data_IF_745265815410
#
_entry.id   IF_745265815410
#
_cell.length_a   1.000
_cell.length_b   1.000
_cell.length_c   1.000
_cell.angle_alpha   90.00
_cell.angle_beta   90.00
_cell.angle_gamma   90.00
#
_symmetry.space_group_name_H-M   'P 1'
#
loop_
_entity.id
_entity.type
_entity.pdbx_description
1 polymer ?
#
# COMPACT_ATOMS: atom_id res chain seq x y z
N UNK A 1 23.33 12.21 -13.63
CA UNK A 1 24.44 11.57 -12.49
C UNK A 1 23.81 11.11 -11.50
N UNK A 2 24.19 9.59 -11.57
CA UNK A 2 24.24 9.11 -10.20
C UNK A 2 24.57 9.57 -8.67
N UNK A 3 23.91 10.40 -8.21
CA UNK A 3 24.05 10.94 -6.87
C UNK A 3 24.89 10.23 -5.53
N UNK A 4 24.16 8.88 -5.84
CA UNK A 4 25.39 8.18 -5.01
C UNK A 4 25.67 6.79 -5.87
N UNK A 5 27.37 6.24 -5.78
CA UNK A 5 27.58 5.21 -5.78
C UNK A 5 27.80 4.35 -4.71
N UNK A 6 27.55 2.75 -5.15
CA UNK A 6 27.75 1.91 -3.81
C UNK A 6 28.77 1.69 -3.72
N UNK A 7 29.49 2.17 -2.27
CA UNK A 7 31.28 1.91 -2.46
C UNK A 7 31.44 0.79 -1.93
N UNK A 8 30.57 -0.47 -1.91
CA UNK A 8 30.87 -1.88 -1.84
C UNK A 8 31.31 -2.14 0.18
N UNK A 9 31.47 -0.96 0.38
CA UNK A 9 31.47 -1.20 1.94
C UNK A 9 30.15 -1.44 2.77
N UNK A 10 29.40 -1.18 2.51
CA UNK A 10 28.72 -1.53 3.71
C UNK A 10 27.53 -2.28 2.68
N UNK A 11 27.06 -3.43 3.39
CA UNK A 11 26.32 -4.84 3.01
C UNK A 11 24.78 -4.51 3.05
N UNK A 12 23.68 -3.84 3.96
CA UNK A 12 22.76 -3.58 3.82
C UNK A 12 22.24 -2.01 3.58
N UNK A 13 21.22 -2.41 2.87
CA UNK A 13 21.11 -0.36 2.64
C UNK A 13 19.28 -0.29 3.92
N UNK A 14 19.43 0.75 4.25
CA UNK A 14 18.06 0.92 4.91
C UNK A 14 16.53 1.41 3.76
N UNK A 15 17.35 2.34 3.07
CA UNK A 15 16.53 2.70 1.93
C UNK A 15 16.75 3.34 0.71
N UNK A 16 16.18 3.34 -0.39
CA UNK A 16 16.76 3.26 -1.22
C UNK A 16 15.52 4.59 -2.23
N UNK A 17 16.52 5.91 -2.02
CA UNK A 17 15.23 7.05 -3.52
C UNK A 17 15.48 6.77 -4.23
N UNK A 18 14.40 6.30 -5.67
CA UNK A 18 14.39 6.38 -6.56
C UNK A 18 13.56 7.72 -7.02
N UNK A 19 13.78 7.70 -8.69
CA UNK A 19 12.84 8.57 -9.36
C UNK A 19 11.55 8.20 -9.06
N UNK A 20 10.89 6.88 -8.79
CA UNK A 20 9.41 6.67 -8.80
C UNK A 20 9.21 6.50 -7.27
N UNK A 21 9.91 7.13 -6.55
CA UNK A 21 9.98 6.83 -4.78
C UNK A 21 10.52 6.75 -4.21
N UNK A 22 10.58 6.17 -2.70
CA UNK A 22 11.35 6.04 -1.59
C UNK A 22 10.96 4.50 -1.21
N UNK A 23 11.66 3.53 -1.50
CA UNK A 23 11.77 1.63 -0.53
C UNK A 23 12.68 1.92 0.55
N UNK A 24 11.86 1.99 1.49
CA UNK A 24 12.32 1.09 2.40
C UNK A 24 12.17 0.19 3.36
N UNK A 25 13.52 -0.34 4.52
CA UNK A 25 13.01 -0.87 5.44
C UNK A 25 12.48 -0.28 6.23
N UNK A 26 11.32 -1.06 7.19
CA UNK A 26 10.89 -0.48 8.86
C UNK A 26 10.62 -1.67 9.20
N UNK A 27 10.46 -1.89 10.34
CA UNK A 27 9.93 -2.47 11.19
C UNK A 27 7.78 -2.36 11.10
N UNK A 28 7.54 -3.96 11.03
CA UNK A 28 6.24 -3.96 10.35
C UNK A 28 5.29 -5.15 11.40
N UNK A 29 4.65 -4.99 11.72
CA UNK A 29 3.59 -6.46 12.08
C UNK A 29 3.38 -7.14 11.24
N UNK A 30 4.01 -8.35 11.31
CA UNK A 30 3.63 -9.67 10.16
C UNK A 30 1.99 -9.74 9.97
N UNK A 31 1.52 -9.96 11.28
CA UNK A 31 -0.51 -10.33 11.21
C UNK A 31 -0.87 -9.09 10.19
N UNK A 32 -0.58 -7.83 10.61
CA UNK A 32 -1.19 -6.48 9.72
C UNK A 32 -1.05 -6.72 8.42
N UNK A 33 0.18 -6.87 7.69
CA UNK A 33 1.07 -7.25 6.50
C UNK A 33 -0.19 -8.48 5.87
N UNK A 34 -0.13 -9.67 6.73
CA UNK A 34 -1.24 -10.99 6.21
C UNK A 34 -2.38 -10.71 5.83
N UNK A 35 -3.30 -9.94 7.14
CA UNK A 35 -4.58 -9.29 6.92
C UNK A 35 -4.54 -8.36 5.91
N UNK A 36 -4.02 -7.56 5.29
CA UNK A 36 -3.82 -6.55 4.34
C UNK A 36 -4.23 -7.70 3.05
N UNK A 37 -3.07 -8.49 3.14
CA UNK A 37 -3.14 -10.00 2.04
C UNK A 37 -4.34 -10.82 1.91
N UNK A 38 -5.07 -10.57 2.90
CA UNK A 38 -6.49 -11.62 2.95
C UNK A 38 -7.65 -10.37 2.31
N UNK A 39 -7.40 -9.13 2.63
CA UNK A 39 -8.22 -8.06 2.43
C UNK A 39 -8.61 -7.96 0.92
N UNK A 40 -7.53 -8.02 0.11
CA UNK A 40 -7.29 -8.18 -1.17
C UNK A 40 -5.53 -8.43 -1.15
N UNK A 41 -5.63 -9.65 -2.08
CA UNK A 41 -4.19 -10.10 -2.23
C UNK A 41 -3.28 -9.40 -2.90
N UNK A 42 -2.26 -9.30 -2.68
CA UNK A 42 -1.32 -8.18 -3.14
C UNK A 42 -1.11 -6.83 -2.39
N UNK A 43 -2.24 -6.84 -1.80
CA UNK A 43 -2.12 -5.46 -1.18
C UNK A 43 -1.01 -5.67 0.51
N UNK A 44 -0.53 -7.30 0.54
CA UNK A 44 0.64 -7.50 2.02
C UNK A 44 1.85 -6.71 1.33
N UNK A 45 2.27 -7.59 -0.62
CA UNK A 45 3.13 -7.49 -1.09
C UNK A 45 3.58 -5.96 -1.07
N UNK A 46 2.27 -4.79 -1.51
CA UNK A 46 2.85 -3.86 -1.85
C UNK A 46 2.80 -2.81 -0.75
N UNK A 47 2.55 -3.29 0.28
CA UNK A 47 3.19 -2.90 1.99
C UNK A 47 4.70 -2.91 2.06
N UNK A 48 5.01 -4.05 1.50
CA UNK A 48 6.50 -4.45 1.40
C UNK A 48 7.54 -4.11 0.12
N UNK A 49 6.98 -3.05 -0.47
CA UNK A 49 7.23 -2.49 -1.84
C UNK A 49 7.58 -3.70 -2.52
N UNK A 50 6.89 -4.80 -2.28
CA UNK A 50 7.30 -6.16 -3.65
C UNK A 50 5.94 -5.88 -4.89
N UNK A 51 6.48 -4.70 -5.05
CA UNK A 51 5.53 -4.02 -6.08
C UNK A 51 4.96 -5.12 -7.52
N UNK A 52 6.11 -5.88 -7.90
CA UNK A 52 5.86 -6.71 -8.78
C UNK A 52 4.70 -7.68 -8.10
N UNK A 53 5.20 -8.51 -7.39
CA UNK A 53 4.42 -9.80 -6.72
C UNK A 53 2.92 -8.44 -6.30
N UNK A 54 2.82 -8.15 -5.84
CA UNK A 54 2.08 -7.02 -5.66
C UNK A 54 0.69 -7.22 -6.78
N UNK A 55 1.10 -6.27 -7.77
CA UNK A 55 0.35 -6.14 -8.75
C UNK A 55 -0.07 -6.88 -9.42
N UNK A 56 0.70 -8.38 -9.94
CA UNK A 56 0.36 -9.42 -10.18
C UNK A 56 -1.07 -9.97 -9.57
N UNK A 57 -0.67 -10.34 -8.21
CA UNK A 57 -1.65 -10.81 -7.11
C UNK A 57 -2.95 -9.96 -7.15
N UNK A 58 -2.98 -8.86 -7.19
CA UNK A 58 -3.79 -7.62 -6.89
C UNK A 58 -4.70 -8.00 -8.17
N UNK A 59 -4.17 -7.99 -9.68
CA UNK A 59 -4.97 -8.48 -10.95
C UNK A 59 -5.19 -9.52 -10.76
N UNK A 60 -4.60 -10.52 -10.59
CA UNK A 60 -5.24 -11.65 -10.27
C UNK A 60 -6.29 -11.72 -9.55
N UNK A 61 -6.48 -11.31 -8.64
CA UNK A 61 -7.56 -11.40 -7.73
C UNK A 61 -8.73 -10.63 -8.34
N UNK A 62 -8.69 -9.47 -8.79
CA UNK A 62 -10.13 -9.14 -9.76
C UNK A 62 -10.50 -9.93 -10.94
N UNK A 63 -9.21 -10.24 -11.69
CA UNK A 63 -9.66 -11.38 -12.54
C UNK A 63 -10.53 -12.48 -11.99
N UNK A 64 -10.10 -13.19 -11.25
CA UNK A 64 -10.98 -14.59 -10.72
C UNK A 64 -12.24 -14.07 -9.67
N UNK A 65 -11.93 -13.06 -8.92
CA UNK A 65 -13.28 -12.57 -8.15
C UNK A 65 -14.45 -12.39 -9.39
N UNK A 66 -14.18 -11.40 -10.22
CA UNK A 66 -15.29 -11.11 -11.32
C UNK A 66 -15.80 -12.37 -12.33
N UNK A 67 -14.71 -13.33 -12.62
CA UNK A 67 -15.10 -14.54 -13.56
C UNK A 67 -15.60 -16.01 -12.24
N UNK A 68 -15.55 -15.65 -10.93
CA UNK A 68 -16.50 -16.44 -10.13
C UNK A 68 -17.66 -15.91 -9.26
N UNK A 69 -17.98 -14.98 -9.96
CA UNK A 69 -18.81 -14.05 -9.05
C UNK A 69 -18.90 -13.78 -7.49
N UNK A 70 -17.34 -14.01 -6.87
CA UNK A 70 -17.12 -14.30 -5.52
C UNK A 70 -17.58 -13.12 -4.55
N UNK A 71 -17.40 -11.61 -5.21
CA UNK A 71 -18.12 -10.48 -4.26
C UNK A 71 -19.88 -10.78 -4.07
N UNK A 72 -20.40 -11.12 -5.63
CA UNK A 72 -21.83 -11.27 -6.03
C UNK A 72 -22.41 -12.14 -4.47
N UNK A 73 -22.11 -13.56 -4.68
CA UNK A 73 -21.85 -14.77 -3.30
C UNK A 73 -21.73 -14.23 -2.36
N UNK A 74 -20.95 -13.03 -2.01
CA UNK A 74 -20.93 -13.13 -0.80
C UNK A 74 -21.52 -11.75 -0.27
N UNK A 75 -22.68 -10.79 -0.93
CA UNK A 75 -23.46 -10.40 -0.73
C UNK A 75 -24.68 -11.52 -0.43
N UNK A 76 -25.36 -12.24 -1.17
CA UNK A 76 -26.07 -13.36 -1.07
C UNK A 76 -25.86 -13.70 0.23
N UNK A 77 -24.96 -14.18 0.72
CA UNK A 77 -24.42 -15.31 1.88
C UNK A 77 -24.71 -14.34 2.75
N UNK A 78 -24.26 -13.05 3.17
CA UNK A 78 -24.42 -11.62 4.46
C UNK A 78 -25.75 -11.47 4.21
N UNK A 79 -26.51 -11.50 3.19
CA UNK A 79 -27.87 -11.55 3.47
C UNK A 79 -29.12 -12.33 3.94
N UNK A 80 -28.31 -13.71 4.05
CA UNK A 80 -29.03 -15.32 4.47
C UNK A 80 -29.31 -15.71 2.92
N UNK A 81 -29.34 -15.00 1.47
CA UNK A 81 -29.84 -16.03 0.31
C UNK A 81 -28.70 -17.00 -0.15
N UNK A 82 -28.52 -18.28 1.01
CA UNK A 82 -27.40 -19.39 0.73
C UNK A 82 -27.78 -19.66 -0.71
N UNK A 83 -28.90 -20.17 -1.25
CA UNK A 83 -28.92 -20.55 -3.13
C UNK A 83 -28.87 -20.06 -3.26
N UNK A 84 -29.31 -18.40 -3.43
CA UNK A 84 -28.51 -17.61 -4.21
C UNK A 84 -27.20 -17.66 -4.87
N UNK A 85 -26.17 -17.35 -3.13
CA UNK A 85 -24.84 -17.46 -3.04
C UNK A 85 -24.58 -18.62 -3.76
N UNK A 86 -24.98 -20.14 -3.70
CA UNK A 86 -24.10 -21.30 -4.69
C UNK A 86 -24.61 -21.33 -5.87
N UNK A 87 -26.27 -20.76 -6.70
CA UNK A 87 -25.81 -20.73 -7.81
C UNK A 87 -25.43 -19.39 -8.71
N UNK A 88 -24.85 -18.12 -7.87
CA UNK A 88 -24.13 -17.17 -8.56
C UNK A 88 -22.82 -17.51 -8.48
N UNK A 89 -21.88 -18.64 -8.10
CA UNK A 89 -20.80 -18.92 -7.86
C UNK A 89 -20.65 -19.56 -8.74
N UNK A 90 -18.78 -19.55 -9.19
CA UNK A 90 -18.38 -20.58 -10.55
C UNK A 90 -17.30 -21.21 -10.10
N UNK A 91 -17.81 -22.41 -9.76
CA UNK A 91 -17.03 -23.23 -8.89
C UNK A 91 -15.38 -23.58 -9.59
N UNK A 92 -15.50 -23.73 -10.65
CA UNK A 92 -13.99 -23.69 -11.69
C UNK A 92 -13.05 -22.53 -10.97
N UNK A 93 -13.02 -21.58 -11.02
CA UNK A 93 -12.47 -20.60 -10.74
C UNK A 93 -12.27 -20.34 -9.36
N UNK A 94 -13.42 -20.87 -8.42
CA UNK A 94 -13.20 -20.26 -6.48
C UNK A 94 -12.27 -21.72 -6.43
N UNK A 95 -12.51 -22.78 -6.95
CA UNK A 95 -11.20 -23.82 -6.31
C UNK A 95 -10.25 -23.54 -6.92
N UNK A 96 -9.32 -22.86 -7.85
CA UNK A 96 -8.43 -22.09 -8.45
C UNK A 96 -8.51 -21.34 -7.42
N UNK A 97 -8.52 -20.31 -6.90
CA UNK A 97 -8.78 -19.25 -5.92
C UNK A 97 -8.27 -19.66 -4.56
N UNK A 98 -8.81 -20.37 -4.23
CA UNK A 98 -8.47 -20.64 -2.89
C UNK A 98 -6.94 -20.90 -2.66
N UNK A 99 -6.07 -21.97 -3.65
CA UNK A 99 -4.77 -21.99 -3.16
C UNK A 99 -3.65 -20.60 -3.22
N UNK A 100 -4.42 -19.98 -4.21
CA UNK A 100 -3.32 -18.85 -4.49
C UNK A 100 -3.90 -17.35 -3.48
N UNK A 101 -5.35 -17.65 -3.34
CA UNK A 101 -5.36 -16.58 -1.71
C UNK A 101 -4.62 -16.80 -0.60
N UNK A 102 -4.51 -18.16 -0.03
CA UNK A 102 -3.93 -19.22 1.02
C UNK A 102 -2.51 -18.48 1.13
N UNK A 103 -2.13 -18.66 -0.32
CA UNK A 103 -0.04 -18.17 -0.78
C UNK A 103 0.17 -17.58 -0.37
N UNK A 104 -0.90 -16.45 -0.97
CA UNK A 104 -0.64 -14.82 -1.11
C UNK A 104 -0.95 -14.15 0.40
N UNK A 105 -1.60 -14.57 1.43
CA UNK A 105 -1.32 -14.19 3.43
C UNK A 105 -0.66 -14.88 3.23
N UNK A 106 0.20 -15.97 3.48
CA UNK A 106 1.26 -16.90 4.03
C UNK A 106 2.31 -16.06 3.65
N UNK A 107 2.90 -15.99 2.10
CA UNK A 107 3.66 -15.40 1.56
C UNK A 107 4.27 -13.90 2.19
N UNK A 108 3.10 -13.00 2.51
CA UNK A 108 3.24 -11.79 2.99
C UNK A 108 3.42 -11.74 4.14
N UNK A 109 2.89 -12.58 5.23
CA UNK A 109 3.76 -12.67 6.28
C UNK A 109 4.97 -13.35 6.60
N UNK A 110 5.23 -14.06 5.73
CA UNK A 110 6.89 -14.79 6.53
C UNK A 110 7.47 -13.41 5.23
N UNK A 111 7.48 -13.35 4.44
CA UNK A 111 8.24 -11.99 4.01
C UNK A 111 8.43 -10.89 4.77
N UNK A 112 7.46 -10.49 5.86
CA UNK A 112 7.40 -9.32 6.34
C UNK A 112 8.31 -9.73 7.62
N UNK A 113 8.19 -11.37 8.10
CA UNK A 113 9.50 -11.43 9.51
C UNK A 113 10.86 -11.29 8.46
N UNK A 114 10.97 -12.12 7.50
CA UNK A 114 12.53 -12.13 7.11
C UNK A 114 13.26 -10.44 7.11
N UNK A 115 11.90 -9.99 6.28
CA UNK A 115 12.35 -8.44 6.50
C UNK A 115 12.38 -7.40 7.13
N UNK A 116 11.76 -7.81 8.34
CA UNK A 116 12.25 -7.37 9.79
C UNK A 116 13.60 -7.48 10.11
N UNK A 117 14.02 -8.88 9.52
CA UNK A 117 15.69 -9.50 10.40
C UNK A 117 16.57 -8.60 9.47
N UNK A 118 16.34 -8.51 8.13
CA UNK A 118 16.90 -7.48 7.18
C UNK A 118 17.19 -5.95 7.77
N UNK A 119 16.38 -5.49 8.25
CA UNK A 119 15.89 -4.16 9.01
C UNK A 119 16.62 -4.18 9.71
N UNK A 120 16.86 -4.92 11.31
CA UNK A 120 17.38 -4.64 12.37
C UNK A 120 19.02 -5.33 12.25
N UNK A 121 19.58 -5.67 10.90
CA UNK A 121 20.73 -5.82 10.47
C UNK A 121 21.66 -4.32 9.85
N UNK A 122 20.20 -3.79 8.98
CA UNK A 122 20.53 -2.54 8.35
C UNK A 122 20.88 -1.36 9.32
N UNK A 123 20.07 -1.38 10.18
CA UNK A 123 19.86 -0.81 11.28
C UNK A 123 20.93 -0.41 11.86
N UNK A 124 21.90 -1.74 12.23
CA UNK A 124 23.09 -1.74 12.86
C UNK A 124 24.36 -1.18 12.26
N UNK A 125 24.66 -1.63 10.78
CA UNK A 125 25.16 -1.22 9.94
C UNK A 125 25.14 0.45 9.62
N UNK A 126 23.87 0.89 9.75
CA UNK A 126 23.46 2.47 9.72
C UNK A 126 24.54 3.03 8.15
N UNK A 127 24.49 2.49 7.25
CA UNK A 127 24.62 3.07 5.69
C UNK A 127 24.10 4.20 5.87
N UNK A 128 25.03 5.18 4.98
CA UNK A 128 24.46 6.33 4.60
C UNK A 128 23.09 6.33 3.47
N UNK A 129 22.38 7.40 3.60
CA UNK A 129 20.80 7.19 2.80
C UNK A 129 21.24 8.52 2.12
N UNK A 130 20.66 8.26 0.83
CA UNK A 130 20.87 9.87 0.19
C UNK A 130 19.56 10.41 0.17
N UNK A 131 19.86 12.04 0.61
CA UNK A 131 18.93 12.32 0.57
C UNK A 131 17.54 12.83 -0.81
N UNK A 132 18.84 13.11 -1.73
CA UNK A 132 17.74 13.64 -2.89
C UNK A 132 18.16 12.36 -4.06
N UNK A 133 17.12 12.83 -5.22
CA UNK A 133 17.89 11.72 -6.45
C UNK A 133 16.84 12.55 -7.45
N UNK A 134 17.73 13.21 -8.30
CA UNK A 134 17.44 14.10 -9.83
C UNK A 134 17.43 13.45 -10.77
N UNK A 135 16.26 12.67 -11.79
CA UNK A 135 15.97 12.32 -12.33
C UNK A 135 15.69 13.40 -13.38
N UNK A 136 15.84 12.96 -14.93
CA UNK A 136 15.14 14.31 -16.10
C UNK A 136 13.48 14.17 -16.16
N UNK A 137 12.80 12.96 -15.56
CA UNK A 137 11.39 12.89 -15.49
C UNK A 137 10.51 12.99 -14.34
N UNK A 138 11.35 13.33 -13.02
CA UNK A 138 11.37 13.43 -11.90
C UNK A 138 12.33 13.94 -10.65
N UNK A 139 12.02 14.68 -9.73
CA UNK A 139 12.57 14.70 -8.53
C UNK A 139 12.40 14.13 -7.33
N UNK A 140 12.73 13.15 -6.68
CA UNK A 140 12.47 12.52 -5.54
C UNK A 140 13.44 12.81 -4.49
N UNK A 141 13.31 13.14 -3.11
CA UNK A 141 14.28 13.72 -2.05
C UNK A 141 13.04 13.05 -0.78
N UNK A 142 14.17 13.49 0.48
CA UNK A 142 13.33 12.85 1.65
C UNK A 142 13.42 14.30 2.34
N UNK A 143 11.62 14.35 2.76
CA UNK A 143 11.31 15.13 3.32
C UNK A 143 10.11 14.61 4.64
N UNK A 144 9.77 15.98 5.42
CA UNK A 144 9.10 16.14 7.00
C UNK A 144 7.37 15.81 6.24
N UNK A 145 7.04 15.35 6.51
CA UNK A 145 5.11 15.13 5.57
C UNK A 145 4.21 15.24 7.02
N UNK A 146 3.00 15.68 6.61
CA UNK A 146 2.28 15.75 8.14
C UNK A 146 1.32 14.28 7.61
N UNK A 147 1.28 13.04 8.10
CA UNK A 147 0.59 12.01 8.07
C UNK A 147 -0.53 12.26 7.94
N UNK A 148 -1.50 13.22 8.65
CA UNK A 148 -2.72 13.35 9.06
C UNK A 148 -3.08 13.93 7.07
N UNK A 149 -2.29 14.89 6.43
CA UNK A 149 -2.73 15.36 5.34
C UNK A 149 -2.51 13.36 4.20
N UNK A 150 -1.77 12.93 4.42
CA UNK A 150 -1.96 11.69 3.49
C UNK A 150 -3.16 10.88 3.76
N UNK A 151 -3.56 10.65 4.95
CA UNK A 151 -4.68 10.06 5.59
C UNK A 151 -6.00 10.68 4.73
N UNK A 152 -6.45 12.43 4.95
CA UNK A 152 -6.92 13.12 4.17
C UNK A 152 -6.99 12.94 2.64
N UNK A 153 -6.13 13.18 2.31
CA UNK A 153 -6.11 12.60 0.73
C UNK A 153 -6.53 11.35 0.06
N UNK A 154 -5.56 10.44 0.81
CA UNK A 154 -6.62 9.13 0.82
C UNK A 154 -7.80 9.38 1.05
N UNK A 155 -8.68 9.60 1.73
CA UNK A 155 -9.98 9.45 2.03
C UNK A 155 -10.73 10.24 0.75
N UNK A 156 -10.64 11.33 0.10
CA UNK A 156 -11.25 12.01 -0.89
C UNK A 156 -11.19 11.31 -1.99
N UNK A 157 -9.77 10.81 -2.40
CA UNK A 157 -9.72 9.67 -3.47
C UNK A 157 -8.42 8.74 -3.41
N UNK A 158 -8.59 7.48 -2.93
CA UNK A 158 -7.57 6.27 -3.25
C UNK A 158 -6.48 6.71 -3.93
N UNK A 159 -5.44 7.33 -3.71
CA UNK A 159 -4.18 7.34 -4.53
C UNK A 159 -3.55 8.79 -3.88
N UNK A 160 -4.02 9.63 -3.86
CA UNK A 160 -3.90 11.09 -3.76
C UNK A 160 -2.85 11.27 -2.68
N UNK A 161 -3.19 10.33 -1.32
CA UNK A 161 -1.94 10.36 -0.64
C UNK A 161 -0.76 9.66 -0.70
N UNK A 162 -0.80 8.58 -1.58
CA UNK A 162 0.35 8.14 -2.01
C UNK A 162 1.14 9.21 -2.79
N UNK A 163 0.16 9.73 -3.43
CA UNK A 163 1.40 10.89 -4.36
C UNK A 163 1.77 12.57 -3.55
N UNK A 164 1.41 12.05 -2.51
CA UNK A 164 1.62 13.32 -1.77
C UNK A 164 2.63 13.01 -1.21
N UNK A 165 3.45 11.63 -1.07
CA UNK A 165 4.41 11.07 -0.28
C UNK A 165 5.36 10.50 -1.67
N UNK A 166 5.30 10.78 -2.58
CA UNK A 166 6.14 10.67 -3.63
C UNK A 166 6.03 9.34 -4.04
N UNK A 167 5.30 8.70 -3.67
CA UNK A 167 5.29 7.02 -4.54
C UNK A 167 4.38 6.77 -5.23
N UNK A 168 4.73 7.35 -6.55
CA UNK A 168 4.23 7.68 -7.86
C UNK A 168 3.45 6.32 -8.54
N UNK A 169 4.16 5.54 -8.55
CA UNK A 169 4.08 4.42 -8.75
C UNK A 169 2.77 3.47 -8.29
N UNK A 170 2.64 3.42 -6.71
CA UNK A 170 1.61 3.05 -6.15
C UNK A 170 0.61 3.67 -6.39
N UNK A 171 0.32 5.27 -6.40
CA UNK A 171 -0.58 5.99 -6.69
C UNK A 171 -1.30 6.22 -7.99
N UNK A 172 -0.08 5.95 -8.98
CA UNK A 172 -0.95 5.42 -10.28
C UNK A 172 -1.85 4.54 -10.03
N UNK A 173 -1.45 3.44 -9.56
CA UNK A 173 -2.48 1.90 -9.42
C UNK A 173 -3.04 1.97 -8.64
N UNK A 174 -3.51 2.19 -7.76
CA UNK A 174 -4.74 2.66 -6.54
C UNK A 174 -5.54 3.20 -7.20
N UNK A 175 -5.43 4.71 -8.01
CA UNK A 175 -5.95 5.75 -8.71
C UNK A 175 -6.90 4.94 -9.83
N UNK A 176 -6.17 4.53 -10.54
CA UNK A 176 -6.86 3.54 -11.82
C UNK A 176 -7.47 2.98 -11.25
N UNK A 177 -7.58 1.66 -10.58
CA UNK A 177 -8.17 0.52 -9.76
C UNK A 177 -9.16 1.33 -9.11
N UNK A 178 -9.40 2.40 -8.34
CA UNK A 178 -10.17 3.17 -7.93
C UNK A 178 -11.27 3.59 -8.78
N UNK A 179 -11.02 4.46 -9.90
CA UNK A 179 -11.88 5.04 -10.55
C UNK A 179 -12.30 3.61 -11.65
N UNK A 180 -11.48 2.13 -11.91
CA UNK A 180 -12.15 1.02 -12.49
C UNK A 180 -13.87 0.91 -11.72
N UNK A 181 -13.37 0.65 -9.95
CA UNK A 181 -14.15 0.33 -9.36
C UNK A 181 -15.54 1.22 -9.08
N UNK A 182 -15.57 2.62 -8.94
CA UNK A 182 -16.35 3.45 -9.21
C UNK A 182 -16.93 3.18 -10.41
N UNK A 183 -16.43 3.62 -11.27
CA UNK A 183 -17.32 3.12 -12.54
C UNK A 183 -18.43 1.98 -13.03
N UNK A 184 -17.76 0.99 -12.66
CA UNK A 184 -18.29 -0.25 -13.04
C UNK A 184 -19.31 -0.91 -11.66
N UNK A 185 -19.03 0.13 -10.21
CA UNK A 185 -20.14 0.15 -8.79
C UNK A 185 -21.31 0.73 -9.16
N UNK A 186 -21.17 1.82 -10.22
CA UNK A 186 -22.27 2.82 -10.72
C UNK A 186 -22.58 3.23 -9.11
N UNK A 187 -21.60 3.58 -7.83
CA UNK A 187 -21.86 4.10 -6.85
C UNK A 187 -21.86 5.59 -7.07
N UNK A 188 -21.37 6.65 -8.05
CA UNK A 188 -21.68 7.56 -8.35
C UNK A 188 -23.28 8.28 -8.54
N UNK A 189 -23.74 7.14 -9.53
CA UNK A 189 -25.14 7.34 -10.40
C UNK A 189 -25.89 7.17 -8.46
N UNK A 190 -25.52 6.40 -7.83
CA UNK A 190 -26.32 5.67 -6.78
C UNK A 190 -26.23 7.24 -4.97
N UNK A 191 -25.23 7.39 -5.40
CA UNK A 191 -24.72 8.48 -4.97
C UNK A 191 -26.05 10.18 -5.09
N UNK A 192 -25.99 10.03 -6.17
CA UNK A 192 -26.57 11.32 -6.96
C UNK A 192 -28.06 11.23 -7.01
N UNK A 193 -28.64 9.54 -7.25
CA UNK A 193 -29.79 9.44 -6.58
C UNK A 193 -29.76 9.55 -5.33
N UNK A 194 -29.54 8.94 -4.23
CA UNK A 194 -29.63 9.28 -3.27
C UNK A 194 -29.73 10.71 -2.89
N UNK A 195 -29.01 11.67 -2.97
CA UNK A 195 -29.32 13.30 -2.93
C UNK A 195 -30.65 13.54 -3.30
N UNK A 196 -31.10 13.34 -4.64
CA UNK A 196 -32.46 13.50 -4.87
C UNK A 196 -33.35 12.92 -4.08
N UNK A 197 -32.96 12.01 -3.07
CA UNK A 197 -34.02 11.12 -2.15
C UNK A 197 -34.76 10.11 -2.72
N UNK A 198 -34.04 9.80 -3.91
CA UNK A 198 -34.49 8.39 -4.64
C UNK A 198 -33.91 6.79 -3.71
N UNK A 199 -34.32 6.77 -2.77
CA UNK A 199 -33.44 5.79 -2.06
C UNK A 199 -33.39 4.47 -2.45
N UNK A 200 -34.70 3.90 -3.06
CA UNK A 200 -35.06 2.93 -4.06
C UNK A 200 -34.10 2.60 -5.23
N UNK A 201 -34.12 3.36 -6.25
CA UNK A 201 -33.45 3.59 -7.22
C UNK A 201 -31.82 3.43 -7.36
N UNK A 202 -31.54 4.39 -5.87
CA UNK A 202 -30.06 4.32 -5.96
C UNK A 202 -29.61 3.03 -5.55
N UNK A 203 -30.45 2.41 -4.36
CA UNK A 203 -30.12 0.79 -4.60
C UNK A 203 -30.10 0.04 -5.38
N UNK A 204 -31.19 0.25 -6.63
CA UNK A 204 -31.15 -0.88 -7.46
C UNK A 204 -29.68 -0.67 -8.49
N UNK A 205 -29.65 0.60 -8.50
CA UNK A 205 -29.01 1.00 -9.82
C UNK A 205 -27.52 0.57 -9.63
N UNK A 206 -27.05 -0.10 -8.14
CA UNK A 206 -25.44 0.03 -7.57
C UNK A 206 -25.16 -1.88 -8.14
N UNK A 207 -24.07 -2.00 -8.32
CA UNK A 207 -23.45 -3.47 -9.26
C UNK A 207 -22.38 -3.84 -8.02
N UNK A 208 -23.49 -4.83 -6.96
CA UNK A 208 -22.83 -5.50 -5.82
C UNK A 208 -20.89 -5.86 -6.32
N UNK A 209 -21.30 -6.96 -7.12
CA UNK A 209 -19.96 -7.29 -7.34
C UNK A 209 -18.73 -6.42 -7.40
N UNK A 210 -18.44 -5.12 -8.27
CA UNK A 210 -17.81 -3.93 -8.17
C UNK A 210 -17.53 -2.92 -6.87
N UNK A 211 -18.89 -3.34 -6.35
CA UNK A 211 -18.66 -1.99 -5.00
C UNK A 211 -17.91 -2.64 -4.05
N UNK A 212 -18.24 -4.20 -3.85
CA UNK A 212 -17.30 -4.98 -2.61
C UNK A 212 -15.81 -4.78 -2.67
N UNK A 213 -14.97 -4.14 -3.98
CA UNK A 213 -13.59 -4.34 -4.07
C UNK A 213 -13.49 -2.67 -2.95
N UNK A 214 -14.38 -1.66 -2.97
CA UNK A 214 -14.08 -0.47 -2.41
C UNK A 214 -13.28 -0.41 -1.29
N UNK A 215 -14.36 -1.27 -0.08
CA UNK A 215 -13.83 -0.93 1.50
C UNK A 215 -12.27 -1.72 1.37
N UNK A 216 -11.79 -2.33 0.75
CA UNK A 216 -10.25 -2.51 0.79
C UNK A 216 -9.27 -1.44 0.08
N UNK A 217 -9.85 -1.05 -0.80
CA UNK A 217 -8.85 -0.05 -1.65
C UNK A 217 -8.70 1.20 -0.85
N UNK A 218 -10.07 1.71 -0.32
CA UNK A 218 -9.92 3.14 0.55
C UNK A 218 -9.05 2.65 1.80
N UNK A 219 -9.15 1.39 2.15
CA UNK A 219 -8.78 1.28 3.83
C UNK A 219 -7.15 1.62 3.27
N UNK A 220 -7.31 0.18 2.46
CA UNK A 220 -5.51 0.23 1.88
C UNK A 220 -4.29 1.52 1.51
N UNK A 221 -5.37 2.81 0.61
CA UNK A 221 -4.85 3.64 0.43
C UNK A 221 -4.70 4.87 1.55
N UNK A 222 -5.51 4.50 2.63
CA UNK A 222 -5.52 5.62 3.83
C UNK A 222 -4.73 4.77 4.93
N UNK A 223 -4.14 3.10 4.86
CA UNK A 223 -3.22 2.67 6.01
C UNK A 223 -2.05 2.91 5.32
N UNK A 224 -1.48 2.74 3.96
CA UNK A 224 -0.18 2.30 3.43
C UNK A 224 0.16 3.93 3.18
N UNK A 225 -0.81 5.39 2.57
CA UNK A 225 -0.41 6.95 3.00
C UNK A 225 0.00 7.12 4.28
N UNK A 226 -0.61 6.72 5.32
CA UNK A 226 -0.49 7.20 7.07
C UNK A 226 1.06 6.64 7.40
N UNK A 227 1.15 5.06 7.28
CA UNK A 227 2.28 4.37 7.39
C UNK A 227 3.45 4.80 6.72
N UNK A 228 3.29 4.89 5.50
CA UNK A 228 5.26 5.34 4.46
C UNK A 228 4.83 6.72 5.12
N UNK A 229 3.86 7.71 5.12
CA UNK A 229 4.23 8.96 5.67
C UNK A 229 4.94 9.17 7.16
N UNK A 230 4.68 8.50 8.19
CA UNK A 230 5.59 8.42 9.55
C UNK A 230 6.95 7.51 9.35
N UNK A 231 6.28 6.75 8.44
CA UNK A 231 8.25 5.80 8.54
C UNK A 231 8.91 6.79 7.48
N UNK A 232 8.86 7.67 6.62
CA UNK A 232 9.75 8.40 5.71
C UNK A 232 9.79 9.49 6.42
N UNK A 233 9.35 9.95 7.88
CA UNK A 233 9.63 11.10 8.71
C UNK A 233 10.67 10.48 9.57
N UNK A 234 10.53 9.54 9.76
CA UNK A 234 11.72 8.74 10.51
C UNK A 234 12.85 8.48 10.02
N UNK A 235 12.82 8.18 8.47
CA UNK A 235 14.12 8.27 7.70
C UNK A 235 14.63 9.15 7.55
N UNK A 236 13.65 10.39 7.11
CA UNK A 236 14.42 11.83 7.53
C UNK A 236 15.03 12.52 8.34
N UNK A 237 14.56 12.28 9.06
CA UNK A 237 14.90 12.60 10.95
C UNK A 237 16.74 11.51 11.06
N UNK A 238 16.43 10.30 10.69
CA UNK A 238 17.45 9.64 10.60
C UNK A 238 18.97 10.34 9.96
N UNK A 239 18.44 10.55 8.29
CA UNK A 239 19.43 10.98 7.67
C UNK A 239 19.87 12.30 8.19
N UNK A 240 19.16 12.99 8.48
CA UNK A 240 19.34 14.57 9.26
C UNK A 240 20.63 14.38 10.67
N UNK A 241 19.80 13.54 11.11
CA UNK A 241 20.53 13.44 12.39
C UNK A 241 21.98 12.78 12.01
N UNK A 242 22.82 11.69 11.06
CA UNK A 242 23.57 10.99 10.82
C UNK A 242 24.83 12.24 10.29
N UNK A 243 23.93 13.30 9.27
CA UNK A 243 24.85 14.52 8.27
C UNK A 243 24.88 15.24 9.53
N UNK A 244 24.37 15.69 10.31
CA UNK A 244 24.59 16.57 11.65
C UNK A 244 25.60 16.41 12.60
N UNK A 245 25.68 15.24 13.05
CA UNK A 245 26.90 14.30 14.06
C UNK A 245 27.94 14.08 13.05
N UNK A 246 27.79 14.00 11.87
CA UNK A 246 29.32 13.71 10.64
C UNK A 246 30.08 15.17 10.91
N UNK A 247 29.05 16.01 10.57
CA UNK A 247 29.63 17.25 10.21
C UNK A 247 30.24 18.65 11.33
N UNK A 248 28.94 18.61 12.82
CA UNK A 248 28.77 19.54 13.45
C UNK A 248 29.26 19.00 15.03
N UNK A 249 29.71 18.04 15.46
CA UNK A 249 29.55 16.90 16.86
C UNK A 249 30.72 18.01 17.54
N UNK A 250 31.41 19.24 17.05
CA UNK A 250 32.26 19.81 17.90
C UNK A 250 32.35 21.06 18.19
N UNK A 251 31.63 21.04 19.96
CA UNK A 251 32.41 21.75 20.61
C UNK A 251 31.36 21.84 22.19
N UNK A 252 30.01 21.38 21.74
CA UNK A 252 29.19 21.92 23.25
C UNK A 252 27.69 20.99 23.16
N UNK A 253 27.71 20.69 21.94
CA UNK A 253 26.24 20.15 22.06
C UNK A 253 26.75 18.54 21.94
N UNK A 254 26.24 17.61 22.68
CA UNK A 254 26.08 15.93 21.96
C UNK A 254 24.67 15.74 21.28
N UNK A 255 24.68 15.25 20.69
CA UNK A 255 23.52 14.71 19.95
C UNK A 255 23.37 13.55 20.43
N UNK A 256 22.37 13.09 20.99
CA UNK A 256 22.07 11.65 21.52
C UNK A 256 21.90 10.50 20.51
N UNK A 257 22.80 9.79 20.76
CA UNK A 257 22.65 8.84 20.11
C UNK A 257 21.39 7.27 19.60
N UNK A 258 20.73 7.95 20.64
CA UNK A 258 19.79 7.35 20.18
C UNK A 258 18.21 8.14 21.49
N UNK A 259 17.26 8.14 20.72
CA UNK A 259 15.83 7.50 21.35
C UNK A 259 15.06 6.25 20.16
N UNK A 260 14.95 5.49 21.13
CA UNK A 260 14.17 4.16 20.82
C UNK A 260 12.73 4.60 20.78
#
# INVERSE_FOLDING_TARGET
MKNFSQTNQERRFKAYVSILGTTQLHLRNPYIVAWWGAALPGFGHLLLSKYLRGFTLFLWEILINVMSNLNLAMVYSFTGHFELAKEALEPRWVLMYIPVYIFGIWDSYRTTVDLNKQYLLAERENAPIASFNLGAMEMNYLDKRRPIMAVLWSLVTPGLGQLYIHRVLTAIFVTTWFIVFVYYSKVLIATHLLFLGQVGEATQVLDPQWLLFLPSVFGFAIYDAYVNTVENNKLFENEQRNFLQANYQTYRIRLSDRKV
#
